data_IF_949465018116
#
_entry.id   IF_949465018116
#
_cell.length_a   1.000
_cell.length_b   1.000
_cell.length_c   1.000
_cell.angle_alpha   90.00
_cell.angle_beta   90.00
_cell.angle_gamma   90.00
#
_symmetry.space_group_name_H-M   'P 1'
#
loop_
_entity.id
_entity.type
_entity.pdbx_description
1 polymer ?
#
# COMPACT_ATOMS: atom_id res chain seq x y z
N UNK A 1 45.51 -62.49 -39.60
CA UNK A 1 46.43 -61.24 -39.77
C UNK A 1 44.58 -59.79 -39.76
N UNK A 2 44.55 -59.36 -38.27
CA UNK A 2 44.60 -57.94 -38.38
C UNK A 2 43.41 -57.23 -38.67
N UNK A 3 42.44 -56.54 -38.12
CA UNK A 3 42.25 -55.60 -36.81
C UNK A 3 40.60 -56.08 -36.33
N UNK A 4 40.85 -55.91 -34.81
CA UNK A 4 39.54 -55.92 -34.57
C UNK A 4 39.37 -54.01 -34.09
N UNK A 5 38.40 -53.24 -34.69
CA UNK A 5 38.67 -52.30 -34.23
C UNK A 5 38.04 -51.34 -33.03
N UNK A 6 38.91 -51.76 -31.89
CA UNK A 6 38.01 -51.53 -30.10
C UNK A 6 37.76 -49.84 -30.74
N UNK A 7 36.37 -49.70 -30.61
CA UNK A 7 36.16 -48.30 -30.57
C UNK A 7 36.22 -47.88 -28.66
N UNK A 8 36.94 -46.86 -28.77
CA UNK A 8 37.11 -46.09 -27.16
C UNK A 8 35.83 -45.84 -26.71
N UNK A 9 35.56 -46.44 -25.24
CA UNK A 9 34.21 -45.68 -24.99
C UNK A 9 34.40 -44.37 -24.54
N UNK A 10 33.60 -43.65 -24.70
CA UNK A 10 33.10 -42.19 -24.66
C UNK A 10 32.84 -41.64 -23.62
N UNK A 11 34.11 -41.58 -22.72
CA UNK A 11 33.55 -41.00 -21.42
C UNK A 11 33.15 -39.70 -21.63
N UNK A 12 31.56 -39.41 -21.68
CA UNK A 12 30.79 -38.38 -21.14
C UNK A 12 31.11 -38.45 -19.63
N UNK A 13 32.09 -37.29 -19.35
CA UNK A 13 32.46 -36.64 -18.35
C UNK A 13 31.27 -35.31 -17.90
N UNK A 14 29.76 -36.14 -18.37
CA UNK A 14 28.73 -35.00 -17.79
C UNK A 14 29.28 -34.30 -16.07
N UNK A 15 30.22 -33.82 -15.89
CA UNK A 15 30.52 -33.02 -14.95
C UNK A 15 29.46 -31.98 -14.53
N UNK A 16 28.21 -32.53 -14.28
CA UNK A 16 27.31 -30.90 -14.00
C UNK A 16 27.71 -30.18 -12.76
N UNK A 17 28.02 -29.81 -12.73
CA UNK A 17 28.87 -28.70 -12.31
C UNK A 17 27.45 -27.95 -11.52
N UNK A 18 27.40 -28.00 -10.09
CA UNK A 18 25.68 -27.81 -9.74
C UNK A 18 26.07 -25.81 -9.44
N UNK A 19 25.49 -25.38 -9.99
CA UNK A 19 25.19 -23.84 -10.10
C UNK A 19 25.42 -23.28 -9.06
N UNK A 20 26.40 -22.41 -8.58
CA UNK A 20 26.11 -21.65 -7.44
C UNK A 20 25.28 -21.08 -6.93
N UNK A 21 24.02 -21.85 -6.41
CA UNK A 21 23.37 -20.61 -6.04
C UNK A 21 23.64 -20.73 -4.14
N UNK A 22 23.30 -19.48 -3.37
CA UNK A 22 23.61 -18.99 -2.44
C UNK A 22 22.37 -20.12 -1.09
N UNK A 23 23.15 -20.43 -0.24
CA UNK A 23 22.29 -21.31 0.93
C UNK A 23 21.32 -20.42 1.11
N UNK A 24 20.47 -21.30 1.52
CA UNK A 24 19.52 -20.56 2.25
C UNK A 24 19.36 -20.14 3.64
N UNK A 25 19.30 -18.61 3.62
CA UNK A 25 19.43 -17.80 4.75
C UNK A 25 18.62 -18.05 5.95
N UNK A 26 17.64 -19.10 5.86
CA UNK A 26 16.65 -19.93 6.74
C UNK A 26 17.13 -21.05 7.49
N UNK A 27 18.00 -21.74 6.32
CA UNK A 27 18.31 -22.81 7.01
C UNK A 27 17.02 -23.92 6.75
N UNK A 28 16.98 -24.75 8.31
CA UNK A 28 16.24 -25.72 8.94
C UNK A 28 15.35 -24.73 9.64
N UNK A 29 15.38 -23.28 10.07
CA UNK A 29 14.34 -22.35 11.10
C UNK A 29 12.57 -22.73 10.81
N UNK A 30 12.46 -22.91 9.97
CA UNK A 30 10.96 -23.26 9.71
C UNK A 30 10.69 -24.56 9.68
N UNK A 31 11.72 -25.52 9.97
CA UNK A 31 11.54 -27.26 10.03
C UNK A 31 11.07 -27.72 12.08
N UNK A 32 12.00 -26.73 12.68
CA UNK A 32 11.45 -27.12 14.01
C UNK A 32 10.69 -26.23 14.31
N UNK A 33 9.83 -25.29 14.04
CA UNK A 33 9.11 -24.30 14.87
C UNK A 33 8.22 -25.10 15.20
N UNK A 34 7.79 -24.89 16.73
CA UNK A 34 6.98 -25.23 17.33
C UNK A 34 5.39 -24.25 17.83
N UNK A 35 4.03 -24.91 17.04
CA UNK A 35 3.40 -23.88 17.51
C UNK A 35 2.83 -23.96 18.53
N UNK A 36 2.62 -22.59 19.28
CA UNK A 36 1.80 -22.72 20.23
C UNK A 36 0.65 -23.48 21.13
N UNK A 37 0.83 -23.47 22.38
CA UNK A 37 -0.33 -24.39 22.85
C UNK A 37 -1.66 -23.92 22.55
N UNK A 38 -2.42 -24.87 22.29
CA UNK A 38 -4.22 -24.84 22.56
C UNK A 38 -4.47 -23.62 23.48
N UNK A 39 -4.24 -23.60 24.26
CA UNK A 39 -4.41 -22.36 25.64
C UNK A 39 -4.02 -21.44 25.37
N UNK A 40 -2.63 -20.69 24.35
CA UNK A 40 -2.37 -19.93 24.31
C UNK A 40 -2.94 -19.34 22.85
N UNK A 41 -3.63 -19.91 22.36
CA UNK A 41 -4.44 -20.12 21.32
C UNK A 41 -5.43 -19.23 21.66
N UNK A 42 -6.48 -19.66 22.39
CA UNK A 42 -7.59 -19.29 22.78
C UNK A 42 -7.30 -17.74 23.46
N UNK A 43 -6.32 -18.48 24.18
CA UNK A 43 -5.92 -16.45 24.66
C UNK A 43 -5.47 -15.56 23.79
N UNK A 44 -5.13 -15.81 22.68
CA UNK A 44 -4.73 -14.64 21.72
C UNK A 44 -5.82 -14.73 21.24
N UNK A 45 -6.84 -15.50 20.70
CA UNK A 45 -7.77 -15.23 20.27
C UNK A 45 -9.14 -14.32 21.09
N UNK A 46 -9.68 -14.81 22.36
CA UNK A 46 -9.96 -13.73 23.07
C UNK A 46 -9.33 -12.97 22.99
N UNK A 47 -8.04 -12.37 22.93
CA UNK A 47 -7.73 -10.89 23.24
C UNK A 47 -7.75 -10.55 21.95
N UNK A 48 -7.77 -11.03 20.72
CA UNK A 48 -8.18 -10.32 19.65
C UNK A 48 -9.70 -9.90 19.17
N UNK A 49 -10.43 -10.76 19.47
CA UNK A 49 -11.62 -10.49 19.14
C UNK A 49 -12.20 -9.74 20.19
N UNK A 50 -11.49 -9.13 21.43
CA UNK A 50 -12.06 -8.01 22.19
C UNK A 50 -11.65 -6.81 21.40
N UNK A 51 -10.05 -6.82 20.72
CA UNK A 51 -9.71 -5.82 20.15
C UNK A 51 -10.92 -5.20 19.05
N UNK A 52 -10.77 -6.31 18.27
CA UNK A 52 -11.65 -6.49 16.81
C UNK A 52 -12.81 -5.74 17.28
N UNK A 53 -13.52 -5.63 18.20
CA UNK A 53 -14.87 -5.10 18.36
C UNK A 53 -14.69 -3.45 19.11
N UNK A 54 -13.43 -3.49 19.93
CA UNK A 54 -13.37 -2.25 20.19
C UNK A 54 -12.92 -1.20 18.98
N UNK A 55 -12.08 -1.88 18.36
CA UNK A 55 -12.00 -1.17 16.61
C UNK A 55 -13.19 -0.82 15.99
N UNK A 56 -13.89 -1.99 15.83
CA UNK A 56 -15.20 -1.73 15.42
C UNK A 56 -16.13 -0.78 16.09
N UNK A 57 -16.55 -0.51 17.18
CA UNK A 57 -17.04 1.09 17.83
C UNK A 57 -16.12 2.21 17.87
N UNK A 58 -14.83 2.31 17.16
CA UNK A 58 -14.29 3.31 16.96
C UNK A 58 -14.92 3.67 15.75
N UNK A 59 -15.05 2.63 14.36
CA UNK A 59 -15.56 3.14 13.24
C UNK A 59 -16.47 3.51 13.13
N UNK A 60 -18.00 2.95 13.92
CA UNK A 60 -19.13 3.30 14.16
C UNK A 60 -18.89 4.75 14.67
N UNK A 61 -18.09 5.13 15.99
CA UNK A 61 -18.29 6.34 16.33
C UNK A 61 -17.46 7.36 15.66
N UNK A 62 -16.76 7.14 15.10
CA UNK A 62 -16.16 8.22 13.92
C UNK A 62 -17.04 8.17 12.54
N UNK A 63 -17.89 7.20 12.37
CA UNK A 63 -18.89 7.27 11.05
C UNK A 63 -19.90 8.21 11.81
N UNK A 64 -20.18 8.40 13.05
CA UNK A 64 -21.18 8.95 13.24
C UNK A 64 -21.14 11.00 12.90
N UNK A 65 -19.08 11.21 13.24
CA UNK A 65 -18.35 12.79 13.24
C UNK A 65 -19.05 13.13 11.80
N UNK A 66 -18.80 14.21 11.70
CA UNK A 66 -18.91 14.71 10.43
C UNK A 66 -17.57 15.21 10.13
N UNK A 67 -16.66 15.21 11.38
CA UNK A 67 -14.34 15.13 10.54
C UNK A 67 -14.82 14.15 9.47
N UNK A 68 -14.23 14.62 8.37
CA UNK A 68 -13.99 13.87 7.21
C UNK A 68 -12.40 13.70 7.40
N UNK A 69 -11.34 14.23 7.54
CA UNK A 69 -10.01 13.83 7.59
C UNK A 69 -10.01 12.88 9.04
N UNK A 70 -10.72 12.80 9.78
CA UNK A 70 -10.81 11.87 10.82
C UNK A 70 -11.53 10.42 10.14
N UNK A 71 -12.43 10.46 9.54
CA UNK A 71 -12.93 9.51 8.84
C UNK A 71 -12.05 8.79 7.81
N UNK A 72 -11.49 9.36 7.35
CA UNK A 72 -10.04 9.25 5.87
C UNK A 72 -8.78 8.86 6.42
N UNK A 73 -8.22 9.30 7.85
CA UNK A 73 -7.25 9.07 8.66
C UNK A 73 -7.34 7.64 9.34
N UNK A 74 -8.46 7.28 9.46
CA UNK A 74 -9.06 6.20 10.46
C UNK A 74 -8.91 4.78 9.05
N UNK A 75 -9.56 5.17 7.93
CA UNK A 75 -9.47 4.29 6.94
C UNK A 75 -8.25 3.57 6.73
N UNK A 76 -7.09 4.88 6.27
CA UNK A 76 -6.19 4.93 5.93
C UNK A 76 -5.07 3.96 6.99
N UNK A 77 -5.47 3.77 8.16
CA UNK A 77 -4.78 3.64 9.51
C UNK A 77 -5.16 2.26 9.17
N UNK A 78 -6.36 1.67 9.71
CA UNK A 78 -6.17 -0.03 9.38
C UNK A 78 -6.00 -0.17 8.18
N UNK A 79 -5.71 0.38 6.80
CA UNK A 79 -5.61 -0.18 5.82
C UNK A 79 -4.07 -0.66 6.16
N UNK A 80 -2.95 0.39 6.78
CA UNK A 80 -1.51 0.40 7.02
C UNK A 80 -1.12 -0.52 7.67
N UNK A 81 -2.15 -0.71 9.20
CA UNK A 81 -1.70 -1.99 9.52
C UNK A 81 -2.39 -3.23 9.32
N UNK A 82 -2.80 -3.41 8.54
CA UNK A 82 -3.24 -4.47 7.39
C UNK A 82 -4.25 -5.20 8.27
N UNK A 83 -5.26 -4.70 8.68
CA UNK A 83 -6.33 -5.48 9.53
C UNK A 83 -7.80 -4.83 8.96
N UNK A 84 -7.57 -3.80 8.02
CA UNK A 84 -8.90 -3.77 7.02
C UNK A 84 -10.11 -4.30 7.24
N UNK A 85 -9.29 -6.24 6.81
CA UNK A 85 -10.20 -7.43 6.35
C UNK A 85 -11.35 -7.48 6.90
N UNK A 86 -10.95 -7.17 8.43
CA UNK A 86 -12.29 -7.60 10.00
C UNK A 86 -13.10 -6.82 9.73
N UNK A 87 -13.43 -5.20 8.26
CA UNK A 87 -14.52 -4.03 8.43
C UNK A 87 -14.49 -3.99 7.64
N UNK A 88 -14.68 -4.60 6.38
CA UNK A 88 -15.07 -4.60 5.05
C UNK A 88 -16.34 -3.55 4.77
N UNK A 89 -16.83 -4.15 5.51
CA UNK A 89 -18.19 -3.64 5.62
C UNK A 89 -18.91 -2.19 5.92
N UNK A 90 -18.11 -1.97 6.75
CA UNK A 90 -17.93 -1.00 7.76
C UNK A 90 -17.63 0.69 7.26
N UNK A 91 -15.98 0.07 6.49
CA UNK A 91 -15.15 0.57 5.59
C UNK A 91 -16.05 0.58 4.40
N UNK A 92 -16.43 -0.07 3.47
CA UNK A 92 -17.38 0.16 2.50
C UNK A 92 -18.77 1.57 2.73
N UNK A 93 -19.16 1.34 3.92
CA UNK A 93 -20.39 2.29 3.94
C UNK A 93 -19.70 3.24 4.67
N UNK A 94 -18.77 3.54 4.81
CA UNK A 94 -18.09 5.13 5.45
C UNK A 94 -17.75 5.43 4.00
N UNK A 95 -16.60 4.62 3.39
CA UNK A 95 -16.80 5.20 1.98
C UNK A 95 -17.52 5.42 0.63
N UNK A 96 -18.70 4.90 1.05
CA UNK A 96 -20.13 5.28 0.04
C UNK A 96 -20.48 6.57 0.54
N UNK A 97 -20.81 6.73 2.09
CA UNK A 97 -21.06 7.91 2.46
C UNK A 97 -20.12 9.74 1.90
N UNK A 98 -18.91 8.86 2.25
CA UNK A 98 -17.95 10.34 1.91
C UNK A 98 -17.95 10.72 0.08
N UNK A 99 -18.14 9.75 -0.60
CA UNK A 99 -18.23 9.52 -2.02
C UNK A 99 -19.78 10.65 -2.27
N UNK A 100 -20.37 10.11 -1.70
CA UNK A 100 -21.81 10.70 -1.68
C UNK A 100 -22.09 12.08 -1.22
N UNK A 101 -21.58 12.15 -0.11
CA UNK A 101 -21.07 13.42 0.35
C UNK A 101 -20.57 14.97 -0.50
N UNK A 102 -21.30 16.02 -0.71
CA UNK A 102 -20.94 17.11 -0.94
C UNK A 102 -20.27 18.15 -0.37
N UNK A 103 -19.05 17.57 -0.09
CA UNK A 103 -17.97 18.24 1.10
C UNK A 103 -17.08 19.23 0.55
N UNK A 104 -17.20 20.07 0.95
CA UNK A 104 -15.88 21.07 0.65
C UNK A 104 -15.02 20.63 0.62
N UNK A 105 -13.81 20.07 0.09
CA UNK A 105 -12.38 19.88 0.08
C UNK A 105 -11.85 21.22 0.98
N UNK A 106 -11.43 21.34 2.31
CA UNK A 106 -10.80 21.92 3.01
C UNK A 106 -9.11 22.37 2.11
N UNK A 107 -8.29 21.64 2.40
CA UNK A 107 -7.07 20.85 2.13
C UNK A 107 -6.52 20.38 1.04
N UNK A 108 -5.42 20.58 0.49
CA UNK A 108 -4.15 19.77 -0.18
C UNK A 108 -4.17 17.78 0.40
N UNK A 109 -3.92 17.53 1.53
CA UNK A 109 -3.55 16.88 2.20
C UNK A 109 -5.32 15.88 2.57
N UNK A 110 -6.14 16.55 2.51
CA UNK A 110 -7.37 15.59 2.70
C UNK A 110 -7.76 15.34 1.54
N UNK A 111 -7.49 16.51 0.69
CA UNK A 111 -8.34 15.92 -0.93
C UNK A 111 -7.53 15.19 -1.34
N UNK A 112 -6.23 14.68 -1.45
CA UNK A 112 -5.57 14.09 -1.83
C UNK A 112 -5.69 12.12 -1.30
N UNK A 113 -6.29 12.05 -0.11
CA UNK A 113 -6.43 10.61 0.85
C UNK A 113 -7.78 10.32 0.57
N UNK A 114 -8.44 11.50 0.37
CA UNK A 114 -9.91 10.90 0.00
C UNK A 114 -9.85 10.66 -1.66
N UNK A 115 -9.47 11.11 -2.21
CA UNK A 115 -9.50 10.60 -3.95
C UNK A 115 -8.66 9.52 -3.87
N UNK A 116 -7.13 9.06 -3.11
CA UNK A 116 -6.74 7.66 -3.11
C UNK A 116 -7.52 6.62 -2.69
N UNK A 117 -7.82 7.09 -1.18
CA UNK A 117 -8.92 6.32 -0.62
C UNK A 117 -10.27 5.26 -1.76
N UNK A 118 -10.91 6.76 -2.10
CA UNK A 118 -11.81 6.26 -2.89
C UNK A 118 -11.96 5.48 -4.72
N UNK A 119 -10.50 6.07 -5.32
CA UNK A 119 -9.78 5.34 -6.07
C UNK A 119 -9.50 3.88 -6.18
N UNK A 120 -8.67 3.34 -4.45
CA UNK A 120 -8.46 2.01 -4.62
C UNK A 120 -9.49 1.30 -3.94
N UNK A 121 -10.81 1.64 -3.76
CA UNK A 121 -12.12 0.83 -3.53
C UNK A 121 -13.04 1.27 -4.76
N UNK A 122 -12.18 1.33 -6.32
CA UNK A 122 -12.74 1.51 -7.39
C UNK A 122 -13.75 2.54 -7.82
N UNK A 123 -14.01 3.60 -7.12
CA UNK A 123 -15.33 4.43 -7.34
C UNK A 123 -14.35 5.61 -8.19
N UNK A 124 -15.03 6.01 -8.97
CA UNK A 124 -14.80 6.69 -10.35
C UNK A 124 -15.01 8.47 -9.51
N UNK A 125 -13.24 8.89 -9.57
CA UNK A 125 -13.59 10.78 -8.81
C UNK A 125 -12.28 11.18 -10.06
N UNK A 126 -12.92 12.47 -10.23
CA UNK A 126 -12.38 13.44 -10.98
C UNK A 126 -11.27 13.67 -10.34
N UNK A 127 -9.98 13.60 -11.54
CA UNK A 127 -8.56 14.04 -11.19
C UNK A 127 -8.64 15.84 -11.01
N UNK A 128 -9.90 16.70 -11.65
CA UNK A 128 -10.57 17.94 -11.55
C UNK A 128 -10.50 18.43 -9.98
N UNK A 129 -10.79 17.53 -9.09
CA UNK A 129 -10.14 18.17 -7.43
C UNK A 129 -8.53 18.70 -7.77
N UNK A 130 -7.62 18.56 -8.01
CA UNK A 130 -6.67 18.95 -7.79
C UNK A 130 -6.31 20.44 -8.73
N UNK A 131 -7.13 20.87 -9.40
CA UNK A 131 -7.11 21.99 -10.41
C UNK A 131 -6.96 23.29 -9.64
N UNK A 132 -7.71 23.24 -8.21
CA UNK A 132 -7.34 24.15 -7.14
C UNK A 132 -5.99 24.49 -6.37
N UNK A 133 -5.26 23.45 -6.64
CA UNK A 133 -3.64 23.09 -5.45
C UNK A 133 -2.68 23.20 -6.75
N UNK A 134 -2.58 22.63 -7.71
CA UNK A 134 -1.60 23.06 -8.99
C UNK A 134 -1.69 23.64 -9.91
N UNK A 135 -1.09 24.83 -10.48
CA UNK A 135 -0.92 26.08 -11.42
C UNK A 135 -0.92 25.54 -12.87
N UNK A 136 -1.40 26.08 -13.49
CA UNK A 136 -0.74 25.84 -15.14
C UNK A 136 0.59 25.43 -15.71
N UNK A 137 1.34 26.10 -14.34
CA UNK A 137 3.28 25.93 -14.67
C UNK A 137 3.23 24.90 -13.67
N UNK A 138 2.53 23.90 -13.49
CA UNK A 138 2.48 22.49 -12.23
C UNK A 138 3.14 22.73 -10.70
N UNK A 139 3.43 23.84 -10.56
CA UNK A 139 3.03 24.15 -9.12
C UNK A 139 2.44 23.75 -8.31
N UNK A 140 2.98 23.21 -7.53
CA UNK A 140 2.12 23.12 -5.99
C UNK A 140 1.90 23.57 -5.22
N UNK A 141 0.37 24.26 -4.22
CA UNK A 141 0.07 25.06 -4.13
C UNK A 141 0.40 24.32 -2.21
N UNK A 142 1.41 24.05 -1.86
CA UNK A 142 1.69 23.48 -0.75
C UNK A 142 3.00 22.97 -0.39
N UNK A 143 4.04 23.40 1.10
CA UNK A 143 5.09 22.40 1.12
C UNK A 143 5.16 21.98 2.35
N UNK A 144 4.09 21.78 2.80
CA UNK A 144 4.13 20.37 3.48
C UNK A 144 4.59 18.97 3.01
N UNK A 145 5.55 17.93 4.07
CA UNK A 145 5.99 16.71 3.16
C UNK A 145 4.60 15.60 3.34
N UNK A 146 3.85 16.32 4.29
CA UNK A 146 2.39 15.26 4.27
C UNK A 146 1.54 15.26 3.36
N UNK A 147 1.29 16.56 2.76
CA UNK A 147 0.20 16.62 1.62
C UNK A 147 1.23 16.30 0.54
N UNK A 148 2.75 16.58 0.41
CA UNK A 148 3.12 16.27 -0.79
C UNK A 148 3.30 14.61 -0.59
N UNK A 149 3.27 14.13 -0.19
CA UNK A 149 3.67 12.68 0.31
C UNK A 149 1.90 11.79 -0.47
N UNK A 150 1.00 12.43 0.15
CA UNK A 150 -0.90 12.06 0.26
C UNK A 150 -0.63 12.70 -1.46
N UNK A 151 -0.35 13.80 -1.79
CA UNK A 151 -0.85 14.11 -3.29
C UNK A 151 0.32 12.82 -4.26
N UNK A 152 1.57 12.35 -3.58
CA UNK A 152 1.91 12.24 -4.41
C UNK A 152 1.71 10.47 -4.97
N UNK A 153 1.02 9.67 -3.45
CA UNK A 153 0.38 8.52 -3.59
C UNK A 153 -0.96 8.41 -3.98
N UNK A 154 -2.08 9.40 -4.28
CA UNK A 154 -3.38 9.80 -4.81
C UNK A 154 -2.67 9.63 -6.74
N UNK A 155 -1.77 10.09 -6.86
CA UNK A 155 -1.13 10.66 -8.45
C UNK A 155 -0.61 9.08 -9.21
N UNK A 156 -0.04 8.47 -8.07
CA UNK A 156 -0.33 7.03 -8.78
C UNK A 156 -1.25 5.89 -9.16
N UNK A 157 -2.51 6.16 -8.74
CA UNK A 157 -3.72 6.04 -8.96
C UNK A 157 -4.06 6.34 -10.22
N UNK A 158 -3.58 7.44 -11.48
CA UNK A 158 -3.73 7.82 -12.54
C UNK A 158 -4.75 6.77 -13.36
N UNK A 159 -5.43 7.33 -14.09
CA UNK A 159 -5.79 6.94 -15.63
C UNK A 159 -5.54 7.22 -16.53
N UNK A 160 -5.67 7.04 -17.53
CA UNK A 160 -5.53 7.64 -18.78
C UNK A 160 -6.14 8.95 -19.58
N UNK A 161 -5.51 9.64 -20.17
CA UNK A 161 -5.96 10.91 -20.11
C UNK A 161 -6.14 11.63 -18.80
N UNK A 162 -5.49 11.90 -17.47
CA UNK A 162 -5.38 12.31 -16.47
C UNK A 162 -4.13 13.26 -16.40
N UNK A 163 -3.86 13.99 -17.35
CA UNK A 163 -2.30 15.38 -17.68
C UNK A 163 -1.91 15.63 -15.94
N UNK A 164 -3.26 15.98 -15.31
CA UNK A 164 -2.71 16.85 -13.88
C UNK A 164 -2.25 15.93 -13.08
N UNK A 165 -2.37 14.42 -12.49
CA UNK A 165 -1.84 13.53 -11.84
C UNK A 165 -0.23 13.56 -12.48
N UNK A 166 -0.47 13.08 -13.84
CA UNK A 166 1.49 12.87 -14.49
C UNK A 166 1.87 14.38 -13.74
N UNK A 167 1.74 15.35 -13.95
CA UNK A 167 2.13 16.47 -13.00
C UNK A 167 2.31 16.71 -12.01
N UNK A 168 1.33 16.47 -11.23
CA UNK A 168 1.59 16.21 -9.50
C UNK A 168 2.63 14.94 -8.86
N UNK A 169 2.61 13.89 -10.31
CA UNK A 169 3.34 12.78 -10.06
C UNK A 169 5.13 13.34 -10.16
N UNK A 170 5.40 13.92 -11.23
CA UNK A 170 6.34 14.17 -11.29
C UNK A 170 6.78 15.83 -10.40
N UNK A 171 6.01 16.75 -10.04
CA UNK A 171 6.24 17.92 -9.30
C UNK A 171 6.92 17.52 -7.89
N UNK A 172 5.48 16.62 -7.43
CA UNK A 172 5.73 15.89 -6.02
C UNK A 172 7.18 15.37 -5.80
N UNK A 173 7.43 13.95 -6.37
CA UNK A 173 8.80 13.03 -6.17
C UNK A 173 10.18 14.36 -6.64
N UNK A 174 9.99 15.77 -7.19
CA UNK A 174 11.43 16.62 -7.36
C UNK A 174 11.16 17.06 -5.97
N UNK A 175 10.42 17.65 -5.44
CA UNK A 175 10.24 18.84 -3.99
C UNK A 175 10.61 17.53 -2.96
N UNK A 176 10.02 16.56 -2.59
CA UNK A 176 10.16 15.40 -2.01
C UNK A 176 11.72 14.89 -1.84
N UNK A 177 12.00 14.68 -3.07
CA UNK A 177 13.51 14.07 -3.37
C UNK A 177 14.47 15.77 -2.70
N UNK A 178 14.20 17.14 -3.33
CA UNK A 178 14.46 18.23 -2.82
C UNK A 178 15.30 18.46 -1.15
N UNK A 179 13.80 17.91 -0.31
CA UNK A 179 13.37 17.82 0.87
C UNK A 179 14.42 17.17 1.55
N UNK A 180 14.47 15.94 1.13
CA UNK A 180 15.49 14.72 1.86
C UNK A 180 16.50 14.92 1.51
N UNK A 181 17.35 15.91 0.50
CA UNK A 181 18.97 16.17 0.43
C UNK A 181 19.36 17.11 1.13
N UNK A 182 18.64 18.37 1.48
CA UNK A 182 18.61 19.68 2.57
C UNK A 182 18.95 18.86 4.10
N UNK A 183 18.59 17.61 4.45
CA UNK A 183 18.46 16.76 5.52
C UNK A 183 20.04 15.68 5.49
N UNK A 184 21.00 16.03 4.56
CA UNK A 184 21.89 15.22 3.82
C UNK A 184 23.10 16.28 3.82
#
# INVERSE_FOLDING_TARGET
MATKNSIPPLVQDDVHKPRPYPASQWGDFFLDYKPCTPQQYRSMEGTAEAKKEEVRQIIIDTAKCSDLPQKLELVDMLQRIGVDYHYGKEINELLSDIHDGNIELLDLRTASLQFYLLRKHGYCVSSDVFSKFIDDDGNIGSTDATSLLGLYNAAYLRTHGEKILGVAMSSTKKILKSLLTIWT
#
